data_IF_853763795258
#
_entry.id   IF_853763795258
#
_cell.length_a   1.000
_cell.length_b   1.000
_cell.length_c   1.000
_cell.angle_alpha   90.00
_cell.angle_beta   90.00
_cell.angle_gamma   90.00
#
_symmetry.space_group_name_H-M   'P 1'
#
loop_
_entity.id
_entity.type
_entity.pdbx_description
1 polymer ?
#
# COMPACT_ATOMS: atom_id res chain seq x y z
N UNK A 1 -33.98 -23.42 -32.17
CA UNK A 1 -33.69 -22.08 -32.82
C UNK A 1 -33.32 -21.38 -31.49
N UNK A 2 -32.21 -21.36 -31.01
CA UNK A 2 -32.02 -20.68 -29.66
C UNK A 2 -30.75 -19.82 -30.41
N UNK A 3 -30.35 -18.59 -30.74
CA UNK A 3 -29.44 -17.87 -30.89
C UNK A 3 -28.17 -17.75 -30.07
N UNK A 4 -27.25 -17.78 -30.45
CA UNK A 4 -25.56 -17.43 -30.03
C UNK A 4 -26.25 -15.90 -28.87
N UNK A 5 -25.47 -16.69 -27.53
CA UNK A 5 -25.12 -15.27 -26.64
C UNK A 5 -23.73 -16.05 -25.95
N UNK A 6 -23.04 -16.30 -27.11
CA UNK A 6 -21.61 -16.31 -26.92
C UNK A 6 -21.05 -15.49 -27.03
N UNK A 7 -19.65 -14.31 -26.06
CA UNK A 7 -18.18 -13.84 -25.94
C UNK A 7 -18.56 -12.62 -25.46
N UNK A 8 -19.40 -11.80 -24.49
CA UNK A 8 -18.85 -10.60 -24.35
C UNK A 8 -18.40 -10.64 -22.99
N UNK A 9 -18.31 -11.95 -21.83
CA UNK A 9 -18.23 -12.06 -20.52
C UNK A 9 -16.72 -12.55 -19.90
N UNK A 10 -16.12 -12.94 -20.74
CA UNK A 10 -14.92 -13.92 -20.66
C UNK A 10 -13.06 -12.56 -20.41
N UNK A 11 -13.42 -11.44 -20.98
CA UNK A 11 -12.78 -10.74 -20.77
C UNK A 11 -12.41 -9.56 -20.27
N UNK A 12 -13.64 -9.90 -19.30
CA UNK A 12 -13.46 -9.07 -17.43
C UNK A 12 -13.07 -9.38 -16.38
N UNK A 13 -12.85 -10.75 -16.50
CA UNK A 13 -12.58 -11.55 -15.13
C UNK A 13 -11.37 -12.03 -15.06
N UNK A 14 -10.22 -11.66 -15.90
CA UNK A 14 -8.70 -12.10 -15.62
C UNK A 14 -8.08 -11.05 -14.91
N UNK A 15 -7.66 -10.46 -13.47
CA UNK A 15 -6.79 -9.86 -13.44
C UNK A 15 -7.13 -9.51 -11.50
N UNK A 16 -7.89 -10.43 -10.87
CA UNK A 16 -8.07 -10.42 -9.79
C UNK A 16 -7.87 -11.26 -8.80
N UNK A 17 -6.62 -12.10 -9.39
CA UNK A 17 -6.05 -13.28 -8.27
C UNK A 17 -4.97 -13.76 -7.87
N UNK A 18 -4.22 -12.79 -8.08
CA UNK A 18 -2.60 -12.90 -7.48
C UNK A 18 -1.80 -11.74 -6.83
N UNK A 19 -1.84 -12.03 -5.98
CA UNK A 19 -1.29 -11.86 -4.42
C UNK A 19 -1.71 -10.46 -3.17
N UNK A 20 -2.57 -10.61 -3.57
CA UNK A 20 -3.43 -9.42 -2.49
C UNK A 20 -4.88 -9.99 -0.98
N UNK A 21 -4.79 -11.59 -1.39
CA UNK A 21 -5.97 -12.25 -0.74
C UNK A 21 -5.91 -12.83 0.92
N UNK A 22 -4.92 -11.88 1.81
CA UNK A 22 -4.65 -12.72 3.22
C UNK A 22 -5.02 -12.20 4.61
N UNK A 23 -5.35 -10.37 4.04
CA UNK A 23 -5.05 -9.50 5.24
C UNK A 23 -7.18 -9.25 5.83
N UNK A 24 -7.86 -9.46 4.60
CA UNK A 24 -9.43 -8.77 5.05
C UNK A 24 -9.54 -7.71 4.07
N UNK A 25 -10.46 -6.88 4.90
CA UNK A 25 -10.48 -5.13 4.07
C UNK A 25 -9.16 -4.22 5.38
N UNK A 26 -8.52 -4.17 4.60
CA UNK A 26 -7.39 -3.23 5.25
C UNK A 26 -8.37 -1.78 5.14
N UNK A 27 -9.14 -1.08 5.09
CA UNK A 27 -9.32 0.18 5.03
C UNK A 27 -9.62 0.43 6.96
N UNK A 28 -9.44 1.54 6.89
CA UNK A 28 -9.48 2.08 8.73
C UNK A 28 -8.75 1.38 9.34
N UNK A 29 -7.58 0.41 8.95
CA UNK A 29 -6.87 -0.21 9.70
C UNK A 29 -5.29 -0.05 9.48
N UNK A 30 -4.45 -0.07 10.66
CA UNK A 30 -3.11 -0.26 10.40
C UNK A 30 -2.39 -1.53 10.22
N UNK A 31 -1.91 -0.70 8.64
CA UNK A 31 -0.90 -1.24 8.52
C UNK A 31 0.75 -0.95 8.32
N UNK A 32 1.30 -2.30 7.71
CA UNK A 32 2.88 -1.97 7.50
C UNK A 32 2.97 -1.66 6.17
N UNK A 33 3.88 -0.39 6.01
CA UNK A 33 4.67 -0.46 4.46
C UNK A 33 6.15 -0.83 4.52
N UNK A 34 6.71 -0.13 3.23
CA UNK A 34 7.88 -0.18 3.19
C UNK A 34 8.17 1.39 1.66
N UNK A 35 8.90 1.98 2.40
CA UNK A 35 9.16 2.97 1.32
C UNK A 35 10.07 2.53 0.44
N UNK A 36 9.71 2.43 -0.79
CA UNK A 36 10.42 2.21 -2.75
C UNK A 36 10.71 3.18 -3.56
N UNK A 37 10.41 3.94 -3.10
CA UNK A 37 10.91 5.24 -3.76
C UNK A 37 10.70 6.84 -3.34
N UNK A 38 11.52 7.96 -3.51
CA UNK A 38 11.28 8.93 -3.17
C UNK A 38 11.97 10.27 -3.83
N UNK A 39 10.36 11.24 -4.01
CA UNK A 39 10.56 12.01 -4.96
C UNK A 39 10.56 13.14 -4.38
N UNK A 40 11.61 14.09 -4.15
CA UNK A 40 11.52 15.41 -3.25
C UNK A 40 11.09 15.19 -2.04
N UNK A 41 9.78 15.54 -1.54
CA UNK A 41 9.45 15.13 -0.31
C UNK A 41 7.85 14.19 -0.24
N UNK A 42 7.81 13.61 -1.88
CA UNK A 42 6.92 12.26 -1.95
C UNK A 42 7.53 10.93 -1.66
N UNK A 43 6.59 10.13 -0.60
CA UNK A 43 7.43 9.25 -0.66
C UNK A 43 6.43 8.09 -1.04
N UNK A 44 6.85 7.10 -1.80
CA UNK A 44 5.97 6.26 -2.45
C UNK A 44 6.43 5.13 -1.46
N UNK A 45 5.25 4.72 -0.94
CA UNK A 45 5.10 3.06 0.11
C UNK A 45 4.43 1.95 -0.52
N UNK A 46 5.06 0.79 0.00
CA UNK A 46 4.12 -0.15 -0.69
C UNK A 46 3.60 -1.13 0.54
N UNK A 47 2.03 -1.66 0.21
CA UNK A 47 2.40 -2.41 1.83
C UNK A 47 1.34 -3.05 1.52
N UNK A 48 1.87 -3.97 0.21
CA UNK A 48 1.51 -5.27 -0.61
C UNK A 48 -0.09 -5.54 -0.53
N UNK A 49 -0.50 -4.02 -1.41
CA UNK A 49 -1.88 -4.22 -1.76
C UNK A 49 -1.55 -3.82 -3.40
N UNK A 50 -3.25 -3.47 -4.39
CA UNK A 50 -2.80 -3.73 -6.15
C UNK A 50 -2.08 -2.14 -6.04
N UNK A 51 -2.63 -1.01 -5.03
CA UNK A 51 -2.06 0.24 -5.71
C UNK A 51 -1.19 0.76 -4.03
N UNK A 52 -0.08 1.23 -4.79
CA UNK A 52 0.69 1.91 -3.54
C UNK A 52 0.15 3.26 -2.90
N UNK A 53 0.57 3.88 -1.60
CA UNK A 53 0.15 5.10 -1.43
C UNK A 53 1.48 5.92 -1.45
N UNK A 54 0.98 7.47 -1.89
CA UNK A 54 1.80 8.36 -1.98
C UNK A 54 1.81 9.12 -0.65
N UNK A 55 2.64 9.43 -0.05
CA UNK A 55 2.58 10.13 1.15
C UNK A 55 3.87 11.47 1.70
N UNK A 56 2.91 12.76 1.85
CA UNK A 56 4.43 13.80 2.02
C UNK A 56 4.97 13.19 2.81
N UNK A 57 6.35 13.46 3.10
CA UNK A 57 7.22 13.62 4.28
C UNK A 57 7.05 14.44 5.39
N UNK A 58 6.54 13.15 6.63
CA UNK A 58 6.51 14.19 7.77
C UNK A 58 7.66 15.07 8.50
N UNK A 59 6.99 16.28 8.99
CA UNK A 59 8.16 17.56 9.15
C UNK A 59 8.84 16.86 9.82
N UNK A 60 8.66 15.98 11.27
CA UNK A 60 8.87 15.88 12.43
C UNK A 60 9.98 14.51 11.86
N UNK A 61 10.99 14.52 12.41
CA UNK A 61 12.37 13.28 11.81
C UNK A 61 12.37 13.14 10.50
N UNK A 62 11.69 14.06 9.67
CA UNK A 62 12.02 13.57 8.03
C UNK A 62 13.05 13.01 7.75
N UNK A 63 14.21 13.34 7.77
CA UNK A 63 15.08 12.67 7.20
C UNK A 63 15.62 11.48 7.61
N UNK A 64 14.70 10.65 8.80
CA UNK A 64 14.75 9.08 8.65
C UNK A 64 13.98 8.69 7.80
N UNK A 65 13.23 9.14 7.30
CA UNK A 65 11.74 8.48 6.46
C UNK A 65 12.71 8.37 4.56
N UNK A 66 13.95 7.43 4.60
CA UNK A 66 14.69 7.06 3.84
C UNK A 66 14.18 5.18 2.86
N UNK A 67 14.30 5.21 1.22
CA UNK A 67 14.24 4.26 0.80
C UNK A 67 14.69 2.90 1.72
N UNK A 68 13.93 2.00 1.98
CA UNK A 68 13.73 0.42 2.33
C UNK A 68 13.52 0.75 3.96
N UNK A 69 13.26 1.87 4.44
CA UNK A 69 12.20 2.16 5.74
C UNK A 69 11.24 1.98 5.94
N UNK A 70 10.88 0.87 6.77
CA UNK A 70 9.20 0.47 7.07
C UNK A 70 8.50 1.08 7.91
N UNK A 71 7.65 1.61 7.95
CA UNK A 71 6.60 2.76 7.84
C UNK A 71 5.35 2.24 8.78
N UNK A 72 4.39 2.19 9.74
CA UNK A 72 2.88 2.25 10.04
C UNK A 72 2.10 3.52 9.10
N UNK A 73 1.08 2.78 8.72
CA UNK A 73 0.30 3.73 7.93
C UNK A 73 -0.91 3.38 8.03
N UNK A 74 -1.75 4.39 8.21
CA UNK A 74 -3.00 4.23 8.58
C UNK A 74 -3.64 3.91 6.96
N UNK A 75 -4.31 3.11 6.68
CA UNK A 75 -5.34 3.09 5.41
C UNK A 75 -6.76 4.37 5.43
N UNK A 76 -6.59 4.70 4.15
CA UNK A 76 -7.96 6.03 4.27
C UNK A 76 -8.77 5.37 3.23
N UNK A 77 -8.46 5.06 2.22
CA UNK A 77 -9.11 4.32 0.87
C UNK A 77 -8.24 3.56 -0.40
N UNK A 78 -8.61 2.01 -0.57
CA UNK A 78 -7.55 1.67 -1.23
C UNK A 78 -7.61 1.87 -2.41
N UNK A 79 -8.59 2.68 -3.46
CA UNK A 79 -8.56 2.83 -4.30
C UNK A 79 -9.05 4.27 -4.32
N UNK A 80 -8.18 5.60 -4.79
CA UNK A 80 -7.92 7.08 -5.48
C UNK A 80 -8.96 6.87 -6.51
N UNK A 81 -10.58 7.27 -7.00
CA UNK A 81 -11.40 7.58 -7.66
C UNK A 81 -12.13 8.59 -7.61
N UNK A 82 -12.34 9.23 -8.89
CA UNK A 82 -13.28 10.44 -8.81
C UNK A 82 -14.13 9.97 -10.10
N UNK A 83 -15.71 10.38 -9.30
CA UNK A 83 -16.88 10.38 -10.47
C UNK A 83 -16.69 12.08 -10.87
N UNK A 84 -16.25 11.91 -12.15
CA UNK A 84 -16.98 13.35 -13.33
C UNK A 84 -17.99 13.37 -13.68
N UNK A 85 -18.63 14.11 -13.71
CA UNK A 85 -19.91 14.53 -14.19
C UNK A 85 -19.70 14.29 -15.87
N UNK A 86 -20.42 13.01 -16.63
CA UNK A 86 -19.87 13.27 -18.34
C UNK A 86 -18.97 12.43 -17.94
N UNK A 87 -18.43 11.48 -17.53
CA UNK A 87 -17.80 10.23 -17.97
C UNK A 87 -18.84 9.30 -17.30
N UNK A 88 -18.71 8.35 -18.17
CA UNK A 88 -19.50 6.60 -17.77
C UNK A 88 -18.35 6.15 -17.03
N UNK A 89 -17.52 6.30 -17.36
CA UNK A 89 -16.45 5.26 -16.30
C UNK A 89 -15.49 6.49 -14.85
N UNK A 90 -15.44 5.83 -14.16
CA UNK A 90 -14.46 6.45 -13.06
C UNK A 90 -13.03 6.24 -13.70
N UNK A 91 -12.39 7.93 -13.00
CA UNK A 91 -11.35 8.23 -13.21
C UNK A 91 -10.49 7.37 -11.81
N UNK A 92 -9.56 6.85 -11.96
CA UNK A 92 -8.38 6.06 -11.02
C UNK A 92 -7.11 6.84 -10.84
N UNK A 93 -6.73 7.49 -9.38
CA UNK A 93 -5.42 7.66 -10.00
C UNK A 93 -4.32 6.53 -9.71
N UNK A 94 -4.84 5.42 -9.76
CA UNK A 94 -3.78 4.07 -9.34
C UNK A 94 -3.09 4.29 -8.31
N UNK A 95 -3.58 4.88 -7.07
CA UNK A 95 -2.97 4.92 -5.99
C UNK A 95 -3.97 4.96 -4.72
N UNK A 96 -3.58 4.13 -3.82
CA UNK A 96 -4.19 4.50 -2.09
C UNK A 96 -4.08 5.91 -0.94
N UNK A 97 -5.12 6.14 -0.52
CA UNK A 97 -4.93 7.12 0.15
C UNK A 97 -4.48 6.71 1.81
N UNK A 98 -3.37 6.81 2.18
CA UNK A 98 -2.62 6.52 3.40
C UNK A 98 -2.20 7.82 4.49
N UNK A 99 -2.42 7.28 5.35
CA UNK A 99 -1.61 8.39 6.74
C UNK A 99 -0.32 8.03 7.61
N UNK A 100 0.78 8.21 7.33
CA UNK A 100 1.89 8.04 7.96
C UNK A 100 1.83 8.24 9.41
N UNK A 101 1.67 7.21 10.20
CA UNK A 101 1.81 7.15 11.71
C UNK A 101 3.42 7.47 12.17
N UNK A 102 4.31 7.25 11.45
CA UNK A 102 5.43 6.97 12.39
C UNK A 102 6.29 5.77 11.72
N UNK A 103 7.45 5.77 11.93
CA UNK A 103 8.29 4.85 11.59
C UNK A 103 8.53 3.71 12.43
N UNK A 104 8.59 2.51 11.77
CA UNK A 104 8.74 1.48 12.51
C UNK A 104 9.96 1.29 13.34
N UNK A 105 10.14 0.77 14.68
CA UNK A 105 11.52 0.56 15.24
C UNK A 105 11.58 -0.87 15.17
N UNK A 106 12.82 -1.45 14.51
CA UNK A 106 13.22 -2.61 14.79
C UNK A 106 13.99 -2.67 16.08
N UNK A 107 13.29 -3.87 16.63
CA UNK A 107 13.99 -4.33 17.87
C UNK A 107 14.70 -4.95 17.63
N UNK A 108 16.02 -4.23 17.73
CA UNK A 108 17.44 -5.29 18.15
C UNK A 108 17.75 -5.33 19.10
N UNK A 109 17.12 -6.88 19.41
CA UNK A 109 17.38 -8.04 20.62
C UNK A 109 18.78 -8.30 20.28
N UNK A 110 19.29 -7.87 20.92
CA UNK A 110 21.42 -7.81 21.03
C UNK A 110 21.15 -8.60 22.34
N UNK A 111 20.77 -9.69 22.42
CA UNK A 111 21.49 -10.85 23.12
C UNK A 111 22.88 -10.97 23.58
N UNK A 112 23.28 -10.26 24.48
CA UNK A 112 24.83 -10.54 24.90
C UNK A 112 24.76 -11.83 25.45
N UNK A 113 25.05 -12.84 24.75
CA UNK A 113 25.20 -14.49 25.42
C UNK A 113 26.62 -14.25 25.53
N UNK A 114 26.94 -13.39 26.89
CA UNK A 114 27.75 -13.46 28.26
C UNK A 114 27.85 -15.02 28.68
N UNK A 115 28.48 -15.66 27.71
CA UNK A 115 28.85 -16.85 28.41
C UNK A 115 30.21 -17.15 27.95
N UNK A 116 31.43 -16.12 28.87
CA UNK A 116 32.78 -16.39 29.08
C UNK A 116 32.96 -16.55 30.44
N UNK A 117 33.68 -17.37 31.10
CA UNK A 117 34.43 -17.39 31.75
C UNK A 117 33.84 -17.40 33.16
N UNK A 118 33.47 -19.22 33.72
CA UNK A 118 34.61 -19.50 34.62
C UNK A 118 34.49 -20.64 34.70
#
# INVERSE_FOLDING_TARGET
MKTIKDNLSSVYLDLEEEAGLQLGDPEGKVVTGKIFHIVEDDLYIDFGWKFHCVCSRPKKNGSSYIRGSKVRLLVKDLELSSKFLGFEKDLTLLEADCHILGLMQERNLNLQDNKNSQ
#
